data_IF_212998226224
#
_entry.id   IF_212998226224
#
_cell.length_a   1.000
_cell.length_b   1.000
_cell.length_c   1.000
_cell.angle_alpha   90.00
_cell.angle_beta   90.00
_cell.angle_gamma   90.00
#
_symmetry.space_group_name_H-M   'P 1'
#
loop_
_entity.id
_entity.type
_entity.pdbx_description
1 polymer ?
#
# COMPACT_ATOMS: atom_id res chain seq x y z
N UNK A 1 -6.76 24.42 -67.47
CA UNK A 1 -5.70 23.78 -66.42
C UNK A 1 -6.05 23.83 -64.86
N UNK A 2 -5.84 22.53 -64.77
CA UNK A 2 -6.50 22.06 -63.30
C UNK A 2 -5.25 22.26 -62.27
N UNK A 3 -5.71 22.79 -61.27
CA UNK A 3 -4.08 22.83 -60.11
C UNK A 3 -5.14 22.16 -59.13
N UNK A 4 -5.04 20.96 -58.67
CA UNK A 4 -4.96 20.04 -57.65
C UNK A 4 -3.83 20.29 -56.91
N UNK A 5 -4.26 21.26 -54.84
CA UNK A 5 -3.45 21.33 -53.68
C UNK A 5 -4.04 19.73 -53.20
N UNK A 6 -3.21 19.09 -53.23
CA UNK A 6 -3.22 18.08 -52.24
C UNK A 6 -2.24 18.02 -50.93
N UNK A 7 -3.10 18.71 -50.48
CA UNK A 7 -2.58 18.50 -48.63
C UNK A 7 -2.93 17.53 -48.16
N UNK A 8 -1.69 16.59 -48.09
CA UNK A 8 -1.41 15.58 -47.03
C UNK A 8 -1.51 16.04 -46.19
N UNK A 9 -2.14 15.96 -45.29
CA UNK A 9 -2.46 16.29 -43.79
C UNK A 9 -1.51 14.44 -43.58
N UNK A 10 -0.86 14.71 -43.06
CA UNK A 10 -0.15 13.31 -42.09
C UNK A 10 -1.24 13.80 -40.76
N UNK A 11 -1.97 12.81 -40.51
CA UNK A 11 -2.44 12.13 -39.30
C UNK A 11 -1.50 11.19 -38.58
N UNK A 12 -0.82 12.21 -37.86
CA UNK A 12 -0.44 11.23 -36.74
C UNK A 12 -1.13 10.00 -36.35
N UNK A 13 -1.26 9.37 -36.42
CA UNK A 13 -2.10 8.76 -35.58
C UNK A 13 -1.96 8.79 -34.05
N UNK A 14 -2.42 9.60 -33.27
CA UNK A 14 -1.82 8.95 -31.68
C UNK A 14 -1.64 7.44 -31.29
N UNK A 15 -0.96 6.88 -31.34
CA UNK A 15 -1.10 5.81 -30.41
C UNK A 15 -1.40 6.18 -29.28
N UNK A 16 -2.47 5.78 -28.82
CA UNK A 16 -3.22 6.23 -27.74
C UNK A 16 -1.62 5.21 -26.27
N UNK A 17 -1.57 6.23 -25.88
CA UNK A 17 -0.24 5.38 -24.70
C UNK A 17 -1.36 4.93 -23.54
N UNK A 18 -1.39 3.53 -23.55
CA UNK A 18 -2.36 2.68 -22.84
C UNK A 18 -1.60 3.16 -21.16
N UNK A 19 -2.68 2.62 -19.99
CA UNK A 19 -2.28 2.89 -18.75
C UNK A 19 -0.79 2.30 -18.57
N UNK A 20 0.17 2.86 -18.42
CA UNK A 20 1.82 2.42 -17.89
C UNK A 20 2.12 2.06 -16.60
N UNK A 21 0.71 2.93 -15.71
CA UNK A 21 0.61 2.27 -14.43
C UNK A 21 -0.22 1.43 -13.89
N UNK A 22 -0.18 0.06 -13.80
CA UNK A 22 -1.09 -0.70 -13.60
C UNK A 22 -1.62 -0.82 -12.07
N UNK A 23 -1.10 0.14 -11.17
CA UNK A 23 -1.68 0.11 -10.14
C UNK A 23 -3.23 0.27 -10.34
N UNK A 24 -4.67 -0.16 -9.60
CA UNK A 24 -5.60 -0.42 -9.37
C UNK A 24 -6.37 -0.48 -10.96
N UNK A 25 -6.19 -1.16 -11.63
CA UNK A 25 -6.37 -1.28 -12.96
C UNK A 25 -6.76 -2.81 -12.95
N UNK A 26 -7.73 -3.09 -13.96
CA UNK A 26 -8.44 -4.21 -14.24
C UNK A 26 -8.01 -4.50 -16.10
N UNK A 27 -8.12 -5.73 -16.73
CA UNK A 27 -7.82 -5.77 -17.87
C UNK A 27 -9.16 -6.37 -18.57
N UNK A 28 -9.85 -5.46 -19.23
CA UNK A 28 -11.20 -5.15 -19.75
C UNK A 28 -11.36 -5.03 -21.23
N UNK A 29 -11.55 -6.36 -22.31
CA UNK A 29 -11.75 -6.31 -23.32
C UNK A 29 -10.25 -5.35 -24.23
N UNK A 30 -9.21 -6.40 -23.94
CA UNK A 30 -8.38 -6.41 -24.15
C UNK A 30 -7.24 -5.23 -23.89
N UNK A 31 -7.62 -4.28 -23.14
CA UNK A 31 -6.81 -2.47 -22.42
C UNK A 31 -7.26 -2.60 -21.01
N UNK A 32 -5.96 -2.74 -20.29
CA UNK A 32 -6.10 -1.78 -18.85
C UNK A 32 -7.02 -0.45 -18.73
N UNK A 33 -7.84 -0.48 -17.86
CA UNK A 33 -8.98 0.36 -17.04
C UNK A 33 -9.18 0.59 -16.12
N UNK A 34 -9.26 1.63 -15.36
CA UNK A 34 -9.29 1.62 -13.85
C UNK A 34 -10.44 0.88 -13.44
N UNK A 35 -9.75 0.35 -12.40
CA UNK A 35 -10.77 -0.53 -11.49
C UNK A 35 -11.99 0.48 -10.46
N UNK A 36 -12.93 0.69 -10.36
CA UNK A 36 -13.74 0.85 -9.28
C UNK A 36 -13.16 0.63 -7.67
N UNK A 37 -12.54 0.27 -7.71
CA UNK A 37 -11.21 0.78 -5.94
C UNK A 37 -10.27 2.04 -6.71
N UNK A 38 -10.06 1.87 -7.45
CA UNK A 38 -9.35 3.08 -8.04
C UNK A 38 -9.52 4.55 -7.53
N UNK A 39 -10.86 4.55 -7.28
CA UNK A 39 -11.84 5.62 -6.92
C UNK A 39 -12.95 5.72 -5.81
N UNK A 40 -13.03 4.22 -5.15
CA UNK A 40 -13.98 4.15 -4.12
C UNK A 40 -13.64 5.06 -2.66
N UNK A 41 -12.71 6.32 -2.83
CA UNK A 41 -12.12 6.49 -1.46
C UNK A 41 -12.69 7.74 -1.42
N UNK A 42 -12.48 8.69 -0.48
CA UNK A 42 -12.64 10.45 -0.57
C UNK A 42 -10.75 11.02 -0.44
N UNK A 43 -10.89 12.08 -1.45
CA UNK A 43 -9.01 12.81 -1.45
C UNK A 43 -9.09 12.86 0.13
N UNK A 44 -8.26 13.53 0.73
CA UNK A 44 -7.70 14.21 2.01
C UNK A 44 -7.79 15.64 2.02
N UNK A 45 -8.24 16.02 1.14
CA UNK A 45 -8.38 17.72 1.07
C UNK A 45 -9.76 17.46 0.16
N UNK A 46 -10.47 18.51 -0.72
CA UNK A 46 -11.31 19.00 -1.24
C UNK A 46 -11.04 18.35 -2.84
N UNK A 47 -11.72 17.86 -3.53
CA UNK A 47 -11.13 17.38 -4.74
C UNK A 47 -10.62 19.06 -5.84
N UNK A 48 -11.92 20.28 -5.41
CA UNK A 48 -11.09 21.15 -6.22
C UNK A 48 -9.78 21.35 -5.82
N UNK A 49 -9.39 21.08 -4.93
CA UNK A 49 -7.95 21.55 -4.64
C UNK A 49 -7.35 20.28 -5.09
N UNK A 50 -7.60 19.15 -4.93
CA UNK A 50 -6.99 18.11 -5.48
C UNK A 50 -6.86 18.86 -7.00
N UNK A 51 -7.61 19.37 -7.80
CA UNK A 51 -7.39 19.67 -9.36
C UNK A 51 -6.75 20.33 -9.46
N UNK A 52 -6.38 21.26 -8.35
CA UNK A 52 -5.64 22.50 -8.68
C UNK A 52 -4.09 22.04 -8.61
N UNK A 53 -3.53 20.59 -7.72
CA UNK A 53 -2.48 20.07 -7.61
C UNK A 53 -2.14 18.95 -8.52
N UNK A 54 -3.38 18.57 -9.56
CA UNK A 54 -2.97 17.05 -9.97
C UNK A 54 -3.71 17.43 -11.55
N UNK A 55 -4.46 18.59 -11.59
CA UNK A 55 -5.22 19.20 -12.65
C UNK A 55 -6.05 18.00 -13.40
N UNK A 56 -5.84 16.38 -13.95
CA UNK A 56 -6.80 15.51 -13.72
C UNK A 56 -7.24 14.42 -12.94
N UNK A 57 -8.56 14.53 -12.94
CA UNK A 57 -8.82 13.06 -12.07
C UNK A 57 -9.01 11.82 -13.08
N UNK A 58 -8.47 10.53 -12.01
CA UNK A 58 -8.89 9.30 -12.53
C UNK A 58 -10.12 9.07 -12.87
N UNK A 59 -10.74 8.76 -13.71
CA UNK A 59 -12.02 7.93 -13.68
C UNK A 59 -12.37 6.49 -13.76
N UNK A 60 -13.40 6.41 -12.83
CA UNK A 60 -13.70 4.66 -13.52
C UNK A 60 -13.75 4.15 -14.35
N UNK A 61 -13.35 3.16 -15.02
CA UNK A 61 -13.39 2.22 -16.60
C UNK A 61 -12.80 2.98 -17.45
N UNK A 62 -11.94 3.93 -17.03
CA UNK A 62 -11.54 5.07 -18.19
C UNK A 62 -10.06 4.35 -18.50
N UNK A 63 -9.35 4.29 -19.67
CA UNK A 63 -7.68 3.95 -19.95
C UNK A 63 -6.78 5.11 -20.34
N UNK A 64 -7.16 6.10 -19.78
CA UNK A 64 -5.97 7.25 -19.97
C UNK A 64 -4.94 7.30 -19.00
N UNK A 65 -4.08 7.51 -19.23
CA UNK A 65 -3.01 7.14 -18.28
C UNK A 65 -3.44 8.59 -16.59
N UNK A 66 -2.84 8.47 -15.91
CA UNK A 66 -2.87 9.11 -14.86
C UNK A 66 -2.54 10.42 -15.02
N UNK A 67 -2.60 11.70 -14.34
CA UNK A 67 -1.95 12.85 -14.87
C UNK A 67 -0.08 12.90 -14.38
N UNK A 68 0.64 12.98 -15.19
CA UNK A 68 2.10 12.74 -14.54
C UNK A 68 2.26 13.71 -12.93
N UNK A 69 2.10 14.26 -12.63
CA UNK A 69 1.94 14.76 -10.97
C UNK A 69 1.70 13.68 -10.39
N UNK A 70 0.70 12.57 -10.71
CA UNK A 70 0.39 11.76 -9.58
C UNK A 70 1.61 10.88 -8.61
N UNK A 71 2.00 10.32 -10.00
CA UNK A 71 3.41 9.45 -9.75
C UNK A 71 4.46 9.78 -10.65
N UNK A 72 4.23 10.75 -11.80
CA UNK A 72 5.62 10.52 -12.94
C UNK A 72 5.69 9.79 -13.77
N UNK A 73 6.07 9.60 -14.91
CA UNK A 73 6.52 8.77 -15.97
C UNK A 73 7.78 8.60 -16.43
N UNK A 74 8.57 7.42 -15.66
CA UNK A 74 7.77 6.38 -15.12
C UNK A 74 7.24 6.58 -13.59
N UNK A 75 6.58 5.94 -13.08
CA UNK A 75 6.30 6.12 -11.48
C UNK A 75 6.94 6.29 -10.20
N UNK A 76 7.30 7.40 -10.05
CA UNK A 76 8.57 7.93 -8.54
C UNK A 76 7.82 7.09 -7.44
N UNK A 77 8.05 6.12 -6.37
CA UNK A 77 7.35 5.66 -4.92
C UNK A 77 7.04 7.15 -4.63
N UNK A 78 7.99 8.28 -4.50
CA UNK A 78 7.42 9.28 -3.41
C UNK A 78 6.46 10.18 -3.89
N UNK A 79 6.84 10.63 -5.48
CA UNK A 79 5.15 10.95 -5.84
C UNK A 79 4.45 10.58 -6.03
N UNK A 80 4.21 9.00 -5.58
CA UNK A 80 2.89 7.39 -5.39
C UNK A 80 2.48 8.11 -4.38
N UNK A 81 3.49 7.91 -3.17
CA UNK A 81 3.46 7.90 -1.74
C UNK A 81 2.56 9.23 -1.46
N UNK A 82 3.06 10.18 -2.00
CA UNK A 82 2.18 11.72 -1.88
C UNK A 82 0.95 12.02 -2.55
N UNK A 83 0.60 11.21 -3.66
CA UNK A 83 -0.49 11.38 -3.83
C UNK A 83 -1.64 10.80 -3.02
N UNK A 84 -1.31 9.33 -2.72
CA UNK A 84 -2.06 8.07 -1.89
C UNK A 84 -2.67 9.09 -0.61
N UNK A 85 -1.33 9.40 -0.04
CA UNK A 85 -1.72 10.78 1.31
C UNK A 85 -1.83 11.69 1.04
N UNK A 86 -2.39 12.43 -0.02
CA UNK A 86 -3.08 14.18 -0.54
C UNK A 86 -4.41 13.42 -1.10
N UNK A 87 -4.19 13.13 -2.06
CA UNK A 87 -5.54 12.74 -3.24
C UNK A 87 -5.92 11.52 -3.82
N UNK A 88 -5.67 10.69 -3.07
CA UNK A 88 -5.75 8.89 -3.41
C UNK A 88 -6.97 8.90 -4.50
N UNK A 89 -8.05 9.59 -4.15
CA UNK A 89 -9.29 9.57 -5.42
C UNK A 89 -8.75 9.91 -6.45
N UNK A 90 -8.78 11.45 -6.87
CA UNK A 90 -8.38 12.12 -7.57
C UNK A 90 -6.85 11.68 -8.97
N UNK A 91 -6.00 10.63 -7.72
CA UNK A 91 -4.73 10.51 -8.66
C UNK A 91 -4.93 9.03 -8.72
N UNK A 92 -6.22 8.49 -8.36
CA UNK A 92 -6.68 7.10 -8.96
C UNK A 92 -6.08 5.59 -8.21
N UNK A 93 -5.14 5.90 -6.61
CA UNK A 93 -4.92 5.32 -5.96
C UNK A 93 -5.50 4.75 -4.81
N UNK A 94 -6.88 5.21 -4.92
CA UNK A 94 -7.78 4.46 -3.56
C UNK A 94 -7.76 3.17 -3.22
N UNK A 95 -7.04 1.92 -3.84
CA UNK A 95 -6.93 0.77 -3.68
C UNK A 95 -5.85 0.70 -2.92
N UNK A 96 -4.67 1.23 -2.84
CA UNK A 96 -3.81 1.39 -2.28
C UNK A 96 -3.64 2.41 -1.09
N UNK A 97 -4.83 2.75 -0.51
CA UNK A 97 -5.14 3.52 0.79
C UNK A 97 -5.28 2.40 1.86
N UNK A 98 -5.11 2.58 3.20
CA UNK A 98 -4.86 1.47 3.70
C UNK A 98 -5.89 1.10 4.42
N UNK A 99 -6.80 2.02 4.33
CA UNK A 99 -8.28 1.79 4.08
C UNK A 99 -9.03 0.53 3.23
N UNK A 100 -8.72 0.58 2.13
CA UNK A 100 -8.83 0.16 0.86
C UNK A 100 -7.85 -1.19 0.54
N UNK A 101 -6.83 -1.46 1.07
CA UNK A 101 -5.87 -2.02 1.01
C UNK A 101 -6.23 -3.88 1.49
N UNK A 102 -7.27 -4.15 1.25
CA UNK A 102 -7.58 -5.87 1.40
C UNK A 102 -8.30 -6.20 0.56
N UNK A 103 -8.44 -7.73 0.43
CA UNK A 103 -9.67 -8.65 -0.44
C UNK A 103 -11.33 -8.46 0.46
N UNK A 104 -11.78 -8.23 -0.33
CA UNK A 104 -13.71 -8.91 0.18
C UNK A 104 -13.18 -10.33 0.48
N UNK A 105 -14.10 -10.73 0.99
CA UNK A 105 -14.75 -12.06 1.33
C UNK A 105 -14.86 -12.82 0.26
N UNK A 106 -14.16 -14.05 -0.27
CA UNK A 106 -14.55 -14.57 -1.67
C UNK A 106 -15.82 -15.01 -1.52
N UNK A 107 -16.57 -15.55 -0.43
CA UNK A 107 -18.06 -15.99 0.09
C UNK A 107 -18.29 -15.06 1.12
N UNK A 108 -18.95 -13.81 0.26
CA UNK A 108 -19.26 -12.74 1.18
C UNK A 108 -21.13 -13.27 1.08
N UNK A 109 -21.86 -12.43 2.29
CA UNK A 109 -22.92 -13.05 2.48
C UNK A 109 -23.90 -12.35 1.88
N UNK A 110 -22.97 -10.92 1.36
CA UNK A 110 -23.87 -9.77 0.39
C UNK A 110 -22.69 -9.74 -1.02
N UNK A 111 -23.01 -9.44 -2.12
CA UNK A 111 -22.18 -9.55 -3.80
C UNK A 111 -22.00 -8.37 -2.81
N UNK A 112 -20.28 -7.49 -2.59
CA UNK A 112 -19.76 -6.87 -2.43
C UNK A 112 -19.42 -5.53 -4.06
N UNK A 113 -19.81 -6.03 -5.25
CA UNK A 113 -19.94 -5.09 -6.32
C UNK A 113 -21.56 -4.37 -6.35
N UNK A 114 -22.25 -4.51 -5.15
CA UNK A 114 -23.61 -3.88 -5.22
C UNK A 114 -23.34 -3.24 -4.03
N UNK A 115 -22.45 -2.87 -3.02
CA UNK A 115 -22.76 -2.13 -2.10
C UNK A 115 -22.43 -0.99 -2.39
N UNK A 116 -23.09 -0.30 -2.23
CA UNK A 116 -22.96 1.42 -2.17
C UNK A 116 -22.46 2.05 -1.18
N UNK A 117 -22.03 3.53 -0.86
CA UNK A 117 -21.55 3.82 -0.05
C UNK A 117 -22.12 4.74 0.99
N UNK A 118 -23.36 4.73 1.00
CA UNK A 118 -24.77 4.88 1.74
C UNK A 118 -24.72 3.42 2.72
N UNK A 119 -24.73 2.26 1.90
CA UNK A 119 -24.61 1.34 2.93
C UNK A 119 -23.36 0.73 3.82
N UNK A 120 -22.55 1.59 3.14
CA UNK A 120 -20.72 1.42 4.04
C UNK A 120 -21.00 2.72 5.14
N UNK A 121 -22.07 3.82 5.36
CA UNK A 121 -22.18 4.46 6.46
C UNK A 121 -23.21 3.90 7.33
N UNK A 122 -24.38 3.03 6.83
CA UNK A 122 -25.17 2.65 7.37
C UNK A 122 -24.49 1.71 8.67
N UNK A 123 -24.98 2.05 9.79
CA UNK A 123 -24.64 1.26 11.33
C UNK A 123 -25.24 0.32 11.13
N UNK A 124 -26.22 -0.09 10.83
CA UNK A 124 -26.98 -1.81 10.11
C UNK A 124 -26.15 -2.85 9.29
N UNK A 125 -25.17 -1.92 8.48
CA UNK A 125 -25.07 -2.88 7.56
C UNK A 125 -23.29 -2.88 8.21
N UNK A 126 -22.73 -2.54 8.93
CA UNK A 126 -21.39 -2.18 9.00
C UNK A 126 -20.80 -3.37 9.54
N UNK A 127 -20.99 -4.03 10.56
CA UNK A 127 -20.60 -5.47 10.61
C UNK A 127 -20.96 -6.23 10.21
N UNK A 128 -21.47 -6.69 8.99
CA UNK A 128 -21.95 -7.51 8.23
C UNK A 128 -20.79 -6.97 6.36
N UNK A 129 -20.65 -5.31 6.18
CA UNK A 129 -19.72 -5.33 4.94
C UNK A 129 -18.41 -5.07 6.20
N UNK A 130 -18.22 -4.60 7.41
CA UNK A 130 -16.73 -4.68 7.61
C UNK A 130 -16.28 -6.59 7.63
N UNK A 131 -16.98 -7.55 7.91
CA UNK A 131 -16.18 -8.28 7.42
C UNK A 131 -16.71 -8.59 6.02
N UNK A 132 -17.44 -8.85 5.11
CA UNK A 132 -17.66 -9.58 4.19
C UNK A 132 -16.73 -8.40 2.83
N UNK A 133 -17.04 -7.24 2.84
CA UNK A 133 -16.84 -6.02 1.46
C UNK A 133 -15.75 -4.79 2.29
N UNK A 134 -14.99 -5.65 3.46
CA UNK A 134 -13.97 -3.91 3.83
C UNK A 134 -13.34 -3.86 2.56
N UNK A 135 -13.00 -3.98 1.44
CA UNK A 135 -11.88 -2.99 0.38
C UNK A 135 -13.08 -2.34 -0.64
N UNK A 136 -14.41 -2.58 -0.12
CA UNK A 136 -15.33 -1.71 -1.15
C UNK A 136 -15.89 -0.43 -0.30
N UNK A 137 -15.66 -1.13 1.27
CA UNK A 137 -16.39 0.21 2.42
C UNK A 137 -15.01 0.89 2.90
N UNK A 138 -13.78 0.41 2.63
CA UNK A 138 -12.65 1.48 3.57
C UNK A 138 -12.34 0.76 4.98
N UNK A 139 -13.12 -0.97 5.18
CA UNK A 139 -12.77 -1.11 6.61
C UNK A 139 -11.53 -2.01 6.58
N UNK A 140 -10.41 -2.04 5.80
CA UNK A 140 -9.63 -2.60 5.71
C UNK A 140 -8.59 -1.80 7.05
N UNK A 141 -8.27 -1.20 7.25
CA UNK A 141 -8.06 -0.69 8.28
C UNK A 141 -8.51 -0.96 9.91
N UNK A 142 -9.34 -1.47 9.64
CA UNK A 142 -10.33 -1.72 10.91
C UNK A 142 -10.75 -3.84 10.74
N UNK A 143 -8.99 -4.44 10.67
CA UNK A 143 -9.12 -5.66 10.58
C UNK A 143 -9.79 -6.22 12.19
N UNK A 144 -10.94 -7.56 11.47
CA UNK A 144 -11.53 -8.26 13.23
C UNK A 144 -10.44 -8.05 14.15
N UNK A 145 -11.00 -7.69 15.09
CA UNK A 145 -10.24 -7.65 16.56
C UNK A 145 -9.61 -6.28 16.85
N UNK A 146 -9.24 -5.48 15.81
CA UNK A 146 -8.49 -4.28 16.61
C UNK A 146 -9.48 -3.12 16.64
N UNK A 147 -10.73 -3.27 17.01
CA UNK A 147 -11.55 -2.29 17.17
C UNK A 147 -12.50 -2.47 18.81
N UNK A 148 -12.29 -3.24 19.71
CA UNK A 148 -12.63 -3.81 20.82
C UNK A 148 -11.62 -3.13 22.13
N UNK A 149 -12.09 -2.47 22.68
CA UNK A 149 -11.61 -2.49 24.57
C UNK A 149 -9.91 -3.03 24.87
N UNK A 150 -8.84 -2.09 23.52
CA UNK A 150 -8.06 -3.04 22.77
C UNK A 150 -6.77 -3.51 23.14
N UNK A 151 -6.91 -3.36 25.05
CA UNK A 151 -5.22 -3.48 25.53
C UNK A 151 -4.41 -5.05 25.30
N UNK A 152 -5.28 -5.84 25.21
CA UNK A 152 -4.40 -7.44 25.35
C UNK A 152 -3.61 -7.32 23.91
N UNK A 153 -4.68 -7.44 22.73
CA UNK A 153 -4.37 -7.51 20.95
C UNK A 153 -2.98 -6.88 20.99
N UNK A 154 -3.14 -5.67 21.41
CA UNK A 154 -1.91 -4.18 21.45
C UNK A 154 -0.42 -5.01 22.11
N UNK A 155 -0.40 -5.45 23.02
CA UNK A 155 0.21 -5.92 24.25
C UNK A 155 1.17 -7.19 23.58
N UNK A 156 -0.02 -8.39 23.06
CA UNK A 156 0.34 -9.68 23.30
C UNK A 156 1.72 -9.46 22.15
N UNK A 157 2.69 -10.63 22.53
CA UNK A 157 3.70 -10.77 21.92
C UNK A 157 3.56 -11.63 20.56
N UNK A 158 2.91 -12.74 20.92
CA UNK A 158 2.55 -13.60 19.65
C UNK A 158 1.79 -13.10 18.45
N UNK A 159 1.03 -11.90 18.59
CA UNK A 159 -0.04 -11.47 17.72
C UNK A 159 1.22 -9.96 17.21
N UNK A 160 2.53 -9.69 17.32
CA UNK A 160 2.98 -8.53 17.10
C UNK A 160 3.01 -8.56 15.67
N UNK A 161 3.21 -9.80 14.83
CA UNK A 161 3.07 -9.51 13.34
C UNK A 161 1.74 -9.66 12.56
N UNK A 162 0.68 -9.95 13.55
CA UNK A 162 -0.73 -9.20 13.05
C UNK A 162 -1.19 -7.93 13.29
N UNK A 163 -0.70 -7.15 14.32
CA UNK A 163 -0.74 -5.94 15.12
C UNK A 163 -0.22 -4.73 13.98
N UNK A 164 1.11 -5.27 13.62
CA UNK A 164 1.63 -4.82 13.50
C UNK A 164 1.42 -4.40 11.80
N UNK A 165 0.21 -5.96 11.46
CA UNK A 165 0.13 -5.78 9.86
C UNK A 165 -1.06 -4.95 9.70
N UNK A 166 -1.81 -5.14 10.70
CA UNK A 166 -3.65 -4.58 10.52
C UNK A 166 -3.93 -4.08 11.65
N UNK A 167 -3.33 -3.59 12.45
CA UNK A 167 -3.83 -2.86 14.20
C UNK A 167 -2.73 -1.66 14.32
N UNK A 168 -2.00 -1.30 13.39
CA UNK A 168 -0.85 0.01 13.77
C UNK A 168 -1.31 0.95 14.27
N UNK A 169 -2.87 1.23 13.73
CA UNK A 169 -3.20 2.78 13.90
C UNK A 169 -4.18 2.52 15.22
N UNK A 170 -4.83 1.23 15.54
CA UNK A 170 -6.02 1.17 16.11
C UNK A 170 -4.50 0.83 17.79
N UNK A 171 -3.57 0.35 17.75
CA UNK A 171 -2.95 0.24 18.65
C UNK A 171 -1.44 1.21 19.10
N UNK A 172 -1.78 2.49 18.13
CA UNK A 172 -0.84 3.29 18.50
C UNK A 172 0.27 3.31 17.69
N UNK A 173 0.88 2.46 17.32
CA UNK A 173 1.95 2.35 16.30
C UNK A 173 2.27 3.25 14.90
N UNK A 174 1.45 4.33 14.82
CA UNK A 174 1.44 5.25 14.00
C UNK A 174 2.48 5.74 13.74
N UNK A 175 3.14 6.38 15.22
CA UNK A 175 4.02 7.37 15.40
C UNK A 175 5.46 6.76 15.43
N UNK A 176 5.99 5.33 15.29
CA UNK A 176 7.58 5.04 14.88
C UNK A 176 8.26 5.95 13.80
N UNK A 177 7.88 7.18 13.48
CA UNK A 177 9.17 7.69 12.78
C UNK A 177 10.09 8.41 13.80
N UNK A 178 10.56 8.12 14.40
CA UNK A 178 11.74 8.60 15.22
C UNK A 178 12.00 9.86 15.43
N UNK A 179 10.79 10.30 16.73
CA UNK A 179 11.29 11.31 17.84
C UNK A 179 10.77 11.40 19.02
N UNK A 180 11.70 10.71 19.99
CA UNK A 180 11.59 10.76 21.32
C UNK A 180 12.74 11.07 21.80
N UNK A 181 12.78 12.34 21.96
CA UNK A 181 14.20 12.99 22.50
C UNK A 181 13.77 12.63 24.14
N UNK A 182 14.74 11.33 24.51
CA UNK A 182 15.03 11.55 25.80
C UNK A 182 16.83 12.43 26.08
N UNK A 183 17.06 12.76 27.21
CA UNK A 183 18.12 13.71 27.68
C UNK A 183 19.34 13.58 27.72
N UNK A 184 19.80 14.44 27.18
CA UNK A 184 21.87 14.42 27.12
C UNK A 184 22.01 13.68 28.32
N UNK A 185 22.95 12.37 28.26
CA UNK A 185 24.40 12.49 28.44
C UNK A 185 25.10 11.42 27.30
N UNK A 186 25.96 12.73 26.97
CA UNK A 186 27.43 12.61 26.41
C UNK A 186 27.37 11.32 25.89
N UNK A 187 28.48 11.43 24.44
CA UNK A 187 29.10 11.25 23.14
C UNK A 187 30.48 10.74 24.17
N UNK A 188 31.38 9.37 23.09
CA UNK A 188 31.35 9.76 21.56
C UNK A 188 31.50 7.99 20.87
N UNK A 189 31.13 7.54 19.91
CA UNK A 189 31.39 7.15 18.53
C UNK A 189 31.04 6.83 17.56
N UNK A 190 31.34 7.73 16.06
CA UNK A 190 31.64 6.68 15.36
C UNK A 190 30.87 6.25 14.44
N UNK A 191 30.01 6.87 12.97
CA UNK A 191 29.68 5.67 12.45
C UNK A 191 30.73 6.41 11.34
N UNK A 192 31.57 4.88 10.42
CA UNK A 192 31.24 4.91 9.18
C UNK A 192 30.94 3.64 8.93
N UNK A 193 29.90 3.60 7.76
CA UNK A 193 30.08 2.65 7.11
C UNK A 193 31.17 2.91 5.78
N UNK A 194 30.91 2.24 4.19
CA UNK A 194 30.79 0.43 4.47
C UNK A 194 32.19 -0.36 4.27
N UNK A 195 32.23 -1.65 4.22
CA UNK A 195 32.95 -2.57 3.60
C UNK A 195 32.89 -4.19 3.85
N UNK A 196 32.81 -4.67 2.87
CA UNK A 196 32.68 -6.34 2.81
C UNK A 196 33.50 -6.86 3.61
N UNK A 197 33.19 -8.42 3.14
CA UNK A 197 34.39 -9.49 3.53
C UNK A 197 34.81 -9.65 4.63
N UNK A 198 34.03 -10.89 5.58
CA UNK A 198 34.38 -12.06 6.40
C UNK A 198 33.58 -12.77 7.28
N UNK A 199 32.56 -12.42 7.06
CA UNK A 199 31.38 -12.28 8.25
C UNK A 199 30.35 -13.44 7.05
N UNK A 200 30.87 -14.40 6.68
CA UNK A 200 29.71 -14.95 6.44
C UNK A 200 28.30 -16.12 7.35
N UNK A 201 28.61 -15.60 8.48
CA UNK A 201 28.11 -16.01 9.80
C UNK A 201 27.69 -14.85 10.28
N UNK A 202 26.55 -14.91 10.48
CA UNK A 202 25.57 -13.94 11.32
C UNK A 202 25.81 -14.60 12.76
N UNK A 203 26.02 -13.23 13.86
CA UNK A 203 26.00 -13.68 14.85
C UNK A 203 25.02 -12.78 15.55
N UNK A 204 23.94 -12.38 15.66
CA UNK A 204 22.75 -11.21 16.33
C UNK A 204 23.06 -11.67 18.01
N UNK A 205 23.08 -10.81 18.95
CA UNK A 205 22.92 -10.67 19.88
C UNK A 205 21.34 -11.18 20.54
N UNK A 206 20.55 -11.48 19.69
CA UNK A 206 18.86 -12.32 19.62
C UNK A 206 18.63 -13.59 18.82
N UNK A 207 19.64 -14.18 18.62
CA UNK A 207 19.58 -14.99 18.15
C UNK A 207 19.53 -16.42 19.32
N UNK A 208 19.53 -16.41 20.25
CA UNK A 208 19.39 -17.23 21.67
C UNK A 208 17.39 -17.41 21.44
N UNK A 209 16.90 -16.38 21.95
CA UNK A 209 15.74 -15.62 21.47
C UNK A 209 15.11 -16.60 19.89
N UNK A 210 15.13 -16.29 19.29
CA UNK A 210 15.16 -16.32 17.76
C UNK A 210 15.09 -17.45 17.17
N UNK A 211 16.49 -18.28 17.35
CA UNK A 211 16.05 -20.00 17.57
C UNK A 211 15.21 -20.71 18.14
N UNK A 212 15.14 -20.48 19.77
CA UNK A 212 13.98 -20.44 20.39
C UNK A 212 12.63 -21.04 20.03
N UNK A 213 12.18 -19.89 19.34
CA UNK A 213 10.90 -19.73 18.67
C UNK A 213 11.07 -19.86 17.11
N UNK A 214 11.76 -20.66 16.57
CA UNK A 214 11.72 -21.26 15.35
C UNK A 214 12.27 -20.99 13.95
N UNK A 215 13.04 -19.83 14.28
CA UNK A 215 13.90 -18.89 13.43
C UNK A 215 14.17 -19.95 12.33
N UNK A 216 15.25 -20.46 12.71
CA UNK A 216 16.16 -21.24 11.61
C UNK A 216 15.38 -22.25 10.41
N UNK A 217 13.44 -22.53 11.61
CA UNK A 217 12.81 -23.61 11.12
C UNK A 217 11.76 -22.70 9.93
N UNK A 218 11.62 -21.51 10.06
CA UNK A 218 10.64 -20.87 9.33
C UNK A 218 11.15 -20.40 7.86
N UNK A 219 9.76 -20.76 7.06
CA UNK A 219 9.55 -20.92 5.59
C UNK A 219 9.51 -19.55 5.25
N UNK A 220 9.32 -18.39 6.13
CA UNK A 220 8.94 -17.29 6.39
C UNK A 220 10.13 -15.61 5.91
N UNK A 221 11.71 -16.92 6.83
CA UNK A 221 13.23 -16.24 6.52
C UNK A 221 13.78 -16.94 5.41
N UNK A 222 14.26 -15.97 4.14
CA UNK A 222 15.05 -16.77 3.29
C UNK A 222 16.50 -17.29 4.29
N UNK A 223 16.98 -18.47 3.57
CA UNK A 223 18.66 -18.87 3.90
C UNK A 223 19.54 -17.74 4.13
N UNK A 224 19.38 -16.71 3.17
CA UNK A 224 20.20 -15.62 3.20
C UNK A 224 20.39 -14.92 4.34
N UNK A 225 19.02 -14.57 5.03
CA UNK A 225 18.27 -13.88 6.19
C UNK A 225 18.90 -14.70 7.38
N UNK A 226 18.57 -16.20 7.27
CA UNK A 226 19.04 -17.11 8.58
C UNK A 226 20.79 -16.89 8.50
N UNK A 227 21.45 -16.98 7.71
CA UNK A 227 22.72 -17.30 7.73
C UNK A 227 23.04 -15.89 8.28
N UNK A 228 22.76 -14.24 7.47
CA UNK A 228 23.00 -12.84 8.20
C UNK A 228 22.68 -12.96 9.66
N UNK A 229 22.03 -13.24 10.37
CA UNK A 229 21.73 -12.93 11.62
C UNK A 229 21.80 -13.83 12.53
N UNK A 230 21.69 -15.05 12.07
CA UNK A 230 21.68 -16.43 13.53
C UNK A 230 22.42 -17.35 12.36
N UNK A 231 23.89 -17.63 11.68
CA UNK A 231 24.20 -18.42 10.96
C UNK A 231 24.31 -19.72 11.86
N UNK A 232 25.36 -19.49 12.92
CA UNK A 232 26.10 -20.23 13.85
C UNK A 232 24.98 -20.91 14.01
N UNK A 233 23.63 -20.55 14.76
CA UNK A 233 22.95 -20.87 15.29
C UNK A 233 21.69 -21.64 14.55
N UNK A 234 21.77 -21.20 13.67
CA UNK A 234 20.91 -22.05 12.56
C UNK A 234 21.58 -22.88 11.67
N UNK A 235 22.87 -23.44 11.99
CA UNK A 235 24.03 -24.39 11.35
C UNK A 235 23.88 -23.90 10.14
N UNK A 236 23.83 -22.80 9.36
CA UNK A 236 24.10 -22.39 7.78
C UNK A 236 25.74 -22.38 7.97
N UNK A 237 26.42 -21.89 8.53
CA UNK A 237 27.73 -21.93 8.45
C UNK A 237 27.99 -21.72 10.29
#
# INVERSE_FOLDING_TARGET
MFFILLFLSLACDDVQAGITDLNCTNFVDGVFKYAESAVNCRNKISDANCLILYEAAVEYNTENERNAKCGGNPPDPQLVQAAIDTCPKTCGYCCLTPAFLCQNKQQSRVPCSSVTEEMCESQAWKTILTEDCPNVCGFCDSAPGCNLDNAFICQSINLQSFVQKYCKRTCGLCNTSSTTSMPLTQAPGIYPGPQGSSTICGSNQNCPTWVQNGFCQSSFYTNAQKMQYCGRECQLC
#
